data_IF_604221195707
#
_entry.id   IF_604221195707
#
_cell.length_a   1.000
_cell.length_b   1.000
_cell.length_c   1.000
_cell.angle_alpha   90.00
_cell.angle_beta   90.00
_cell.angle_gamma   90.00
#
_symmetry.space_group_name_H-M   'P 1'
#
loop_
_entity.id
_entity.type
_entity.pdbx_description
1 polymer ?
#
# COMPACT_ATOMS: atom_id res chain seq x y z
N UNK A 1 9.02 42.36 -0.72
CA UNK A 1 9.72 43.03 -1.72
C UNK A 1 9.92 44.37 -1.39
N UNK A 2 9.23 45.00 -1.45
CA UNK A 2 8.08 46.36 -1.60
C UNK A 2 8.37 47.22 -0.04
N UNK A 3 8.02 46.50 0.74
CA UNK A 3 7.74 47.06 2.04
C UNK A 3 9.40 46.97 2.46
N UNK A 4 10.73 46.68 2.33
CA UNK A 4 11.60 46.69 3.12
C UNK A 4 12.45 47.97 2.18
N UNK A 5 12.10 48.09 0.86
CA UNK A 5 12.60 49.12 -0.15
C UNK A 5 11.77 50.64 0.86
N UNK A 6 10.82 50.93 0.89
CA UNK A 6 10.38 52.12 1.65
C UNK A 6 10.54 52.33 2.89
N UNK A 7 10.67 51.74 3.99
CA UNK A 7 11.37 52.00 5.19
C UNK A 7 13.18 52.18 5.20
N UNK A 8 13.90 51.23 4.49
CA UNK A 8 15.41 51.49 4.92
C UNK A 8 15.95 52.32 3.80
N UNK A 9 15.42 53.45 3.10
CA UNK A 9 15.79 53.86 2.21
C UNK A 9 14.87 55.54 2.09
N UNK A 10 14.04 55.68 2.70
CA UNK A 10 13.05 57.11 2.99
C UNK A 10 13.99 57.37 4.25
N UNK A 11 14.57 57.01 5.34
CA UNK A 11 14.54 57.29 6.73
C UNK A 11 16.15 57.99 6.31
N UNK A 12 17.37 57.72 5.85
CA UNK A 12 18.56 57.73 5.45
C UNK A 12 18.27 58.69 4.58
N UNK A 13 17.52 58.83 3.33
CA UNK A 13 17.19 59.86 2.48
C UNK A 13 17.08 61.07 3.63
N UNK A 14 16.29 61.16 3.73
CA UNK A 14 15.28 62.01 4.77
C UNK A 14 16.80 62.81 5.98
N UNK A 15 17.16 62.42 6.67
CA UNK A 15 18.05 62.71 7.62
C UNK A 15 19.54 62.76 6.62
N UNK A 16 19.56 62.63 5.08
CA UNK A 16 20.68 63.17 4.59
C UNK A 16 20.25 64.40 4.27
N UNK A 17 19.00 65.10 3.25
CA UNK A 17 18.45 66.15 2.96
C UNK A 17 18.15 66.74 4.12
N UNK A 18 17.82 66.43 5.86
CA UNK A 18 17.12 67.55 6.72
C UNK A 18 17.79 68.82 7.10
N UNK A 19 17.77 69.94 6.96
CA UNK A 19 18.46 71.53 7.42
C UNK A 19 18.73 71.17 8.75
N UNK A 20 19.34 72.17 9.16
CA UNK A 20 19.96 72.65 10.13
C UNK A 20 19.05 72.29 11.93
N UNK A 21 17.50 72.35 11.61
CA UNK A 21 16.82 72.09 12.66
C UNK A 21 16.18 70.93 12.01
N UNK A 22 16.75 69.80 12.66
CA UNK A 22 16.03 68.40 12.51
C UNK A 22 14.77 68.05 13.94
N UNK A 23 14.89 69.23 14.62
CA UNK A 23 13.69 68.88 16.05
C UNK A 23 12.37 69.56 15.25
N UNK A 24 12.41 70.15 14.24
CA UNK A 24 11.25 70.40 13.96
C UNK A 24 10.25 69.80 12.69
N UNK A 25 10.87 68.69 12.24
CA UNK A 25 10.19 67.92 11.10
C UNK A 25 9.36 66.50 11.51
N UNK A 26 8.57 67.20 11.69
CA UNK A 26 7.45 66.29 12.64
C UNK A 26 6.99 64.85 11.80
N UNK A 27 7.08 65.26 10.19
CA UNK A 27 6.82 64.02 9.40
C UNK A 27 8.37 62.98 9.52
N UNK A 28 9.33 63.39 9.69
CA UNK A 28 10.72 62.39 10.34
C UNK A 28 10.21 61.67 11.77
N UNK A 29 9.56 62.58 12.63
CA UNK A 29 9.44 62.15 14.10
C UNK A 29 8.40 60.53 13.73
N UNK A 30 7.25 61.27 13.09
CA UNK A 30 5.83 60.23 13.18
C UNK A 30 6.76 58.98 12.32
N UNK A 31 7.38 58.91 10.93
CA UNK A 31 7.73 57.69 10.72
C UNK A 31 8.67 56.99 11.36
N UNK A 32 9.54 57.63 12.29
CA UNK A 32 10.59 57.37 12.91
C UNK A 32 9.96 56.39 14.39
N UNK A 33 8.98 56.88 14.73
CA UNK A 33 7.79 56.64 15.58
C UNK A 33 6.59 55.02 15.33
N UNK A 34 6.55 55.56 13.72
CA UNK A 34 5.74 54.17 13.00
C UNK A 34 7.09 53.37 12.97
N UNK A 35 8.07 53.22 11.96
CA UNK A 35 9.23 52.33 11.95
C UNK A 35 9.26 51.80 13.53
N UNK A 36 9.50 52.14 14.36
CA UNK A 36 10.04 51.55 16.01
C UNK A 36 8.73 50.68 16.20
N UNK A 37 7.23 51.02 16.00
CA UNK A 37 6.25 50.70 16.15
C UNK A 37 6.27 49.00 15.24
N UNK A 38 6.49 49.63 14.32
CA UNK A 38 6.78 48.02 12.98
C UNK A 38 7.89 47.49 13.67
N UNK A 39 9.24 47.80 14.27
CA UNK A 39 9.99 46.72 14.05
C UNK A 39 9.68 46.06 15.37
N UNK A 40 9.03 46.41 16.53
CA UNK A 40 8.63 45.55 17.72
C UNK A 40 7.43 45.07 17.27
N UNK A 41 6.89 44.85 16.49
CA UNK A 41 5.57 44.28 15.92
C UNK A 41 6.06 42.92 15.16
N UNK A 42 6.92 43.22 14.32
CA UNK A 42 7.78 41.88 13.65
C UNK A 42 8.84 41.39 14.89
N UNK A 43 9.24 42.09 15.42
CA UNK A 43 9.96 41.32 16.34
C UNK A 43 9.06 40.14 17.44
N UNK A 44 7.66 40.66 17.68
CA UNK A 44 7.02 39.98 18.85
C UNK A 44 6.47 39.21 17.97
N UNK A 45 6.20 39.06 16.44
CA UNK A 45 5.81 38.41 15.60
C UNK A 45 6.06 36.92 15.41
N UNK A 46 7.98 37.55 15.44
CA UNK A 46 9.26 36.50 15.56
C UNK A 46 9.04 35.55 16.02
N UNK A 47 8.66 35.91 17.35
CA UNK A 47 9.33 35.37 18.55
C UNK A 47 7.94 33.93 18.53
N UNK A 48 6.94 34.93 18.53
CA UNK A 48 5.27 33.95 18.14
C UNK A 48 5.91 32.69 17.30
N UNK A 49 6.17 33.32 16.39
CA UNK A 49 6.45 32.67 14.97
C UNK A 49 7.34 31.19 15.54
N UNK A 50 8.61 31.64 16.21
CA UNK A 50 9.46 30.74 16.68
C UNK A 50 8.79 29.39 17.89
N UNK A 51 8.07 30.20 18.63
CA UNK A 51 7.64 29.10 19.40
C UNK A 51 6.17 28.24 19.04
N UNK A 52 5.77 29.09 18.04
CA UNK A 52 4.74 28.16 17.03
C UNK A 52 5.15 26.88 16.03
N UNK A 53 6.72 27.22 15.73
CA UNK A 53 7.78 26.30 15.15
C UNK A 53 8.01 24.91 15.97
N UNK A 54 8.34 25.57 17.38
CA UNK A 54 8.86 24.56 17.82
C UNK A 54 7.30 23.52 18.23
N UNK A 55 6.34 23.96 18.58
CA UNK A 55 5.13 23.51 18.93
C UNK A 55 4.63 22.32 17.23
N UNK A 56 4.84 22.89 16.56
CA UNK A 56 5.07 22.08 15.15
C UNK A 56 5.61 21.02 15.32
N UNK A 57 7.09 21.08 15.19
CA UNK A 57 7.56 20.35 15.13
C UNK A 57 7.78 19.06 16.41
N UNK A 58 7.35 19.20 17.52
CA UNK A 58 6.68 18.17 18.68
C UNK A 58 5.83 17.58 18.29
N UNK A 59 5.01 17.93 17.52
CA UNK A 59 3.54 17.68 17.16
C UNK A 59 4.04 16.94 15.80
N UNK A 60 5.13 17.09 14.84
CA UNK A 60 5.38 16.14 13.57
C UNK A 60 5.98 15.06 14.26
N UNK A 61 6.72 14.89 15.78
CA UNK A 61 7.61 13.74 15.60
C UNK A 61 6.57 12.82 15.96
N UNK A 62 5.50 13.31 17.28
CA UNK A 62 4.21 12.54 17.40
C UNK A 62 4.14 11.73 16.52
N UNK A 63 3.85 12.28 15.29
CA UNK A 63 3.33 11.59 14.19
C UNK A 63 4.39 10.91 13.21
N UNK A 64 5.24 11.01 13.27
CA UNK A 64 6.42 10.54 12.41
C UNK A 64 6.46 9.28 12.53
N UNK A 65 5.90 8.52 13.68
CA UNK A 65 5.50 6.80 13.53
C UNK A 65 4.43 6.63 12.27
N UNK A 66 3.55 7.15 12.08
CA UNK A 66 2.35 7.17 11.44
C UNK A 66 3.43 7.31 9.67
N UNK A 67 3.50 8.61 9.51
CA UNK A 67 4.73 8.26 8.67
C UNK A 67 5.63 7.77 7.62
N UNK A 68 6.59 7.29 8.62
CA UNK A 68 7.21 5.93 8.63
C UNK A 68 6.55 5.20 8.21
N UNK A 69 5.26 4.29 8.77
CA UNK A 69 4.71 3.39 8.74
C UNK A 69 3.99 3.35 6.81
N UNK A 70 3.52 4.87 6.74
CA UNK A 70 3.27 4.36 5.15
C UNK A 70 4.03 4.98 3.81
N UNK A 71 4.88 5.35 3.90
CA UNK A 71 6.76 5.53 3.83
C UNK A 71 6.62 3.56 2.96
N UNK A 72 6.98 2.59 4.51
CA UNK A 72 7.03 1.24 3.93
C UNK A 72 5.76 0.81 3.43
N UNK A 73 4.86 0.76 3.72
CA UNK A 73 3.26 0.50 2.77
C UNK A 73 3.79 1.01 1.47
N UNK A 74 3.88 1.95 1.11
CA UNK A 74 4.09 2.99 -0.73
C UNK A 74 5.57 2.02 -1.28
N UNK A 75 6.20 1.61 -0.51
CA UNK A 75 7.56 0.90 -0.84
C UNK A 75 7.43 -0.44 -1.16
N UNK A 76 6.48 -1.24 -0.71
CA UNK A 76 6.26 -2.81 -0.43
C UNK A 76 4.86 -3.13 -1.96
N UNK A 77 4.08 -1.90 -1.81
CA UNK A 77 3.47 -1.79 -2.84
C UNK A 77 4.17 -1.01 -4.28
N UNK A 78 5.21 -0.22 -3.95
CA UNK A 78 5.88 -0.39 -5.61
C UNK A 78 6.56 -1.64 -6.11
N UNK A 79 7.25 -2.25 -5.11
CA UNK A 79 7.74 -3.83 -5.31
C UNK A 79 6.88 -4.43 -5.52
N UNK A 80 5.68 -5.15 -5.98
CA UNK A 80 4.79 -5.82 -6.11
C UNK A 80 5.34 -6.16 -7.75
N UNK A 81 5.20 -4.85 -8.28
CA UNK A 81 5.54 -5.08 -9.91
C UNK A 81 6.49 -6.36 -10.12
N UNK A 82 7.38 -6.40 -9.19
CA UNK A 82 8.59 -7.75 -9.59
C UNK A 82 7.98 -8.59 -9.65
N UNK A 83 6.93 -8.92 -8.96
CA UNK A 83 5.72 -10.36 -8.67
C UNK A 83 5.10 -10.23 -9.80
N UNK A 84 4.24 -9.52 -10.53
CA UNK A 84 3.38 -8.93 -11.35
C UNK A 84 3.63 -7.81 -11.98
N UNK A 85 4.22 -7.85 -13.50
CA UNK A 85 3.62 -6.22 -13.98
C UNK A 85 2.73 -5.96 -14.00
N UNK A 86 1.66 -5.85 -13.88
CA UNK A 86 0.07 -5.96 -13.15
C UNK A 86 -0.09 -5.30 -12.11
N UNK A 87 1.10 -5.28 -11.21
CA UNK A 87 0.69 -4.95 -9.95
C UNK A 87 1.21 -3.55 -9.57
N UNK A 88 1.05 -2.83 -10.47
CA UNK A 88 1.34 -1.16 -10.52
C UNK A 88 0.88 0.02 -9.56
N UNK A 89 1.21 0.52 -8.94
CA UNK A 89 0.33 1.53 -8.30
C UNK A 89 0.62 2.89 -8.05
N UNK A 90 -0.33 3.91 -8.39
CA UNK A 90 0.38 4.72 -8.41
C UNK A 90 0.54 5.71 -6.66
N UNK A 91 1.69 6.50 -6.60
CA UNK A 91 1.41 7.19 -5.49
C UNK A 91 0.24 8.27 -5.82
N UNK A 92 -0.56 8.89 -6.04
CA UNK A 92 -1.84 9.33 -6.22
C UNK A 92 -3.13 8.68 -5.97
N UNK A 93 -2.63 7.29 -6.31
CA UNK A 93 -4.76 6.13 -5.68
C UNK A 93 -3.51 6.15 -3.97
N UNK A 94 -2.60 5.74 -3.83
CA UNK A 94 -1.87 5.52 -2.65
C UNK A 94 -2.24 6.57 -1.81
N UNK A 95 -2.04 7.91 -2.22
CA UNK A 95 -2.43 8.98 -0.94
C UNK A 95 -3.77 9.36 -0.77
N UNK A 96 -4.72 8.75 -2.10
CA UNK A 96 -6.13 8.74 -1.68
C UNK A 96 -6.56 8.10 -0.71
N UNK A 97 -6.29 6.23 -0.42
CA UNK A 97 -6.10 5.62 0.48
C UNK A 97 -5.63 6.05 1.55
N UNK A 98 -4.70 6.54 2.04
CA UNK A 98 -4.22 7.27 2.97
C UNK A 98 -4.97 8.41 3.86
N UNK A 99 -5.19 9.08 3.03
CA UNK A 99 -6.19 10.30 2.97
C UNK A 99 -7.52 9.76 4.14
N UNK A 100 -7.98 8.97 3.36
CA UNK A 100 -8.82 7.97 3.78
C UNK A 100 -8.79 6.99 4.74
N UNK A 101 -8.03 6.42 5.00
CA UNK A 101 -7.34 5.90 6.14
C UNK A 101 -7.28 6.46 7.12
N UNK A 102 -6.62 8.08 7.61
CA UNK A 102 -6.71 9.34 8.62
C UNK A 102 -8.70 9.57 8.42
N UNK A 103 -9.06 9.78 8.01
CA UNK A 103 -10.33 10.01 8.04
C UNK A 103 -11.53 8.88 8.31
N UNK A 104 -11.18 7.67 8.16
CA UNK A 104 -11.91 6.13 8.77
C UNK A 104 -11.42 5.85 10.28
N UNK A 105 -9.76 6.45 10.73
CA UNK A 105 -9.60 5.92 11.39
C UNK A 105 -10.01 6.14 13.25
N UNK A 106 -9.99 5.32 13.84
CA UNK A 106 -11.04 5.87 15.43
C UNK A 106 -10.33 7.21 15.91
N UNK A 107 -11.18 7.59 16.42
CA UNK A 107 -10.33 8.99 17.01
C UNK A 107 -10.11 8.69 18.69
N UNK A 108 -9.04 9.28 19.15
CA UNK A 108 -9.34 9.07 20.29
C UNK A 108 -8.18 9.90 21.26
N UNK A 109 -8.53 10.30 22.36
CA UNK A 109 -8.12 11.57 23.55
C UNK A 109 -6.81 11.81 23.60
N UNK A 110 -6.17 10.26 23.84
CA UNK A 110 -4.54 10.45 24.06
C UNK A 110 -3.77 9.95 22.85
N UNK A 111 -3.03 10.99 22.41
CA UNK A 111 -2.10 11.29 21.37
C UNK A 111 -1.28 9.85 21.20
N UNK A 112 -1.04 9.11 21.87
CA UNK A 112 -0.64 7.64 21.92
C UNK A 112 -1.52 6.44 21.31
N UNK A 113 -2.50 6.96 22.07
CA UNK A 113 -3.95 5.89 21.19
C UNK A 113 -4.04 6.20 20.13
N UNK A 114 -4.06 7.17 19.57
CA UNK A 114 -4.40 7.87 18.74
C UNK A 114 -3.76 7.56 17.21
N UNK A 115 -2.25 7.61 17.39
CA UNK A 115 -1.18 7.43 16.78
C UNK A 115 -1.24 5.84 16.27
N UNK A 116 -1.64 4.96 17.14
CA UNK A 116 -1.64 3.63 17.19
C UNK A 116 -2.97 3.53 16.41
N UNK A 117 -3.79 3.96 16.67
CA UNK A 117 -5.34 3.79 15.59
C UNK A 117 -5.01 3.94 14.03
N UNK A 118 -4.21 5.43 13.67
CA UNK A 118 -3.56 5.90 12.86
C UNK A 118 -3.00 4.59 11.73
N UNK A 119 -1.69 4.04 12.81
CA UNK A 119 -0.84 2.94 11.97
C UNK A 119 -2.08 1.70 11.78
N UNK A 120 -2.92 1.60 12.71
CA UNK A 120 -3.52 0.61 12.39
C UNK A 120 -4.85 0.42 11.21
N UNK A 121 -5.29 1.47 10.91
CA UNK A 121 -6.28 2.17 10.01
C UNK A 121 -5.41 2.28 8.17
N UNK A 122 -4.31 2.90 8.74
CA UNK A 122 -3.26 2.90 7.11
C UNK A 122 -3.15 1.35 6.53
N UNK A 123 -2.50 0.98 7.96
CA UNK A 123 -2.24 -0.48 7.69
C UNK A 123 -3.52 -1.34 6.71
N UNK A 124 -4.21 -1.25 7.61
CA UNK A 124 -5.44 -1.90 7.22
C UNK A 124 -6.38 -1.92 5.31
N UNK A 125 -6.22 -0.16 5.71
CA UNK A 125 -6.94 -0.25 4.28
C UNK A 125 -6.02 -0.14 2.75
N UNK A 126 -4.77 -0.09 3.37
CA UNK A 126 -3.67 -0.43 2.03
C UNK A 126 -3.39 -1.75 1.56
N UNK A 127 -3.53 -2.64 3.07
CA UNK A 127 -4.20 -3.96 2.48
C UNK A 127 -5.42 -3.91 1.66
N UNK A 128 -6.05 -3.70 2.41
CA UNK A 128 -7.13 -3.71 1.36
C UNK A 128 -7.51 -3.47 0.28
N UNK A 129 -6.88 -2.32 0.24
CA UNK A 129 -6.67 -1.63 -1.12
C UNK A 129 -5.62 -2.68 -2.35
N UNK A 130 -5.05 -2.75 -1.93
CA UNK A 130 -3.92 -3.57 -2.64
C UNK A 130 -4.91 -5.21 -2.87
N UNK A 131 -5.01 -5.96 -1.82
CA UNK A 131 -5.78 -7.03 -2.19
C UNK A 131 -6.67 -7.36 -2.88
N UNK A 132 -7.42 -6.15 -3.27
CA UNK A 132 -8.53 -5.86 -4.26
C UNK A 132 -7.95 -5.83 -5.54
N UNK A 133 -6.96 -5.53 -5.96
CA UNK A 133 -5.88 -5.71 -7.21
C UNK A 133 -4.58 -6.74 -7.81
N UNK A 134 -4.87 -7.23 -6.13
CA UNK A 134 -4.09 -9.46 -6.62
C UNK A 134 -4.72 -10.76 -6.88
N UNK A 135 -3.94 -11.81 -7.51
CA UNK A 135 -4.32 -12.70 -7.57
C UNK A 135 -4.43 -13.50 -6.23
N UNK A 136 -5.46 -14.48 -5.88
CA UNK A 136 -5.11 -15.37 -4.90
C UNK A 136 -4.24 -15.44 -4.19
N UNK A 137 -3.58 -15.78 -4.97
CA UNK A 137 -1.89 -17.07 -5.02
C UNK A 137 -1.13 -16.09 -4.57
N UNK A 138 -1.05 -14.90 -4.50
CA UNK A 138 -0.05 -13.48 -4.51
C UNK A 138 -0.76 -13.07 -3.09
N UNK A 139 -1.73 -12.90 -2.81
CA UNK A 139 -2.25 -12.68 -1.44
C UNK A 139 -1.57 -12.75 -0.50
N UNK A 140 -1.27 -14.03 -0.23
CA UNK A 140 -0.35 -14.86 1.19
C UNK A 140 0.95 -14.42 1.07
N UNK A 141 1.61 -14.23 -0.55
CA UNK A 141 3.02 -13.74 0.05
C UNK A 141 2.67 -12.00 0.14
N UNK A 142 2.02 -11.30 -0.22
CA UNK A 142 2.05 -10.16 -0.44
C UNK A 142 1.66 -9.59 1.30
N UNK A 143 0.85 -10.09 2.14
CA UNK A 143 0.21 -10.40 3.59
C UNK A 143 1.75 -10.75 4.00
N UNK A 144 2.18 -11.74 3.76
CA UNK A 144 3.88 -12.24 4.47
C UNK A 144 4.93 -10.89 4.43
N UNK A 145 5.03 -10.43 3.31
CA UNK A 145 5.82 -9.52 2.80
C UNK A 145 6.13 -8.61 4.00
N UNK A 146 4.55 -7.61 4.19
CA UNK A 146 3.95 -7.20 4.73
C UNK A 146 4.10 -6.63 5.79
N UNK A 147 3.91 -8.44 6.77
CA UNK A 147 4.11 -8.71 8.00
C UNK A 147 5.87 -8.47 8.41
N UNK A 148 6.74 -9.69 7.80
CA UNK A 148 7.99 -9.26 7.65
C UNK A 148 8.38 -8.18 7.95
N UNK A 149 8.45 -7.08 6.52
CA UNK A 149 8.95 -5.83 6.43
C UNK A 149 8.77 -4.77 8.35
N UNK A 150 7.10 -5.06 8.51
CA UNK A 150 6.76 -4.51 9.31
C UNK A 150 7.73 -4.18 10.60
N UNK A 151 7.94 -6.27 10.53
CA UNK A 151 8.57 -6.69 12.01
C UNK A 151 9.94 -6.36 11.72
N UNK A 152 10.58 -6.34 10.43
CA UNK A 152 11.95 -6.13 10.70
C UNK A 152 12.42 -4.30 10.90
N UNK A 153 11.30 -3.25 10.65
CA UNK A 153 11.20 -1.73 10.69
C UNK A 153 10.91 -2.23 12.30
N UNK A 154 10.22 -2.78 12.67
CA UNK A 154 10.47 -2.45 14.67
C UNK A 154 11.42 -3.56 15.02
N UNK A 155 12.28 -3.70 14.60
CA UNK A 155 13.54 -4.63 15.38
C UNK A 155 13.21 -6.15 15.88
N UNK A 156 12.37 -6.89 15.63
CA UNK A 156 11.58 -7.59 16.29
C UNK A 156 11.71 -9.07 15.91
N UNK A 157 12.32 -8.72 14.85
CA UNK A 157 13.03 -9.64 13.59
C UNK A 157 14.45 -9.85 13.00
N UNK A 158 15.34 -11.01 13.51
CA UNK A 158 16.57 -10.96 13.32
C UNK A 158 16.99 -10.96 11.42
N UNK A 159 17.96 -10.41 11.16
CA UNK A 159 18.14 -9.84 9.72
C UNK A 159 18.83 -11.75 9.18
N UNK A 160 19.34 -12.08 10.02
CA UNK A 160 19.70 -13.68 9.90
C UNK A 160 19.05 -14.74 9.99
N UNK A 161 17.69 -14.95 10.56
CA UNK A 161 16.87 -15.62 10.19
C UNK A 161 15.83 -15.57 9.34
N UNK A 162 15.85 -14.30 8.89
CA UNK A 162 14.93 -13.85 7.53
C UNK A 162 15.68 -15.00 6.91
N UNK A 163 17.04 -14.66 6.46
CA UNK A 163 17.96 -15.23 5.00
C UNK A 163 17.54 -16.73 5.75
N UNK A 164 17.98 -17.00 6.74
CA UNK A 164 17.45 -18.69 6.75
C UNK A 164 16.01 -19.36 6.07
N UNK A 165 15.24 -18.31 6.44
CA UNK A 165 13.91 -18.71 6.37
C UNK A 165 13.71 -18.61 4.72
N UNK A 166 14.00 -17.71 4.19
CA UNK A 166 13.79 -17.46 2.57
C UNK A 166 15.30 -18.39 1.83
N UNK A 167 16.11 -18.18 1.78
CA UNK A 167 17.26 -18.87 1.04
C UNK A 167 17.17 -20.12 1.69
N UNK A 168 16.70 -20.83 2.82
CA UNK A 168 16.89 -22.24 3.67
C UNK A 168 18.46 -22.59 3.51
N UNK A 169 19.43 -21.84 3.82
CA UNK A 169 21.18 -22.37 3.67
C UNK A 169 20.86 -23.78 4.89
N UNK A 170 21.72 -25.08 3.97
CA UNK A 170 21.66 -26.25 5.48
C UNK A 170 23.07 -26.88 5.15
N UNK A 171 23.60 -27.57 5.67
CA UNK A 171 24.76 -28.07 5.78
C UNK A 171 24.01 -29.46 5.18
N UNK A 172 25.15 -29.61 3.79
CA UNK A 172 24.96 -31.11 3.37
C UNK A 172 25.90 -32.01 3.79
N UNK A 173 25.80 -33.19 3.40
CA UNK A 173 26.68 -34.59 3.24
C UNK A 173 26.51 -35.07 5.07
N UNK A 174 25.49 -35.09 5.77
CA UNK A 174 24.60 -35.05 7.17
C UNK A 174 23.72 -36.04 7.02
N UNK A 175 23.87 -37.01 7.78
CA UNK A 175 22.64 -38.30 8.19
C UNK A 175 22.11 -38.03 9.48
N UNK A 176 20.35 -37.54 9.14
CA UNK A 176 19.56 -37.21 10.16
C UNK A 176 19.49 -38.60 10.56
N UNK A 177 19.65 -38.54 12.10
CA UNK A 177 20.19 -39.68 13.29
C UNK A 177 18.17 -39.96 13.60
N UNK A 178 17.41 -39.66 13.08
CA UNK A 178 15.57 -39.64 13.06
C UNK A 178 14.87 -39.85 12.07
N UNK A 179 14.42 -40.95 11.69
CA UNK A 179 13.95 -41.26 10.65
C UNK A 179 12.36 -40.92 10.06
N UNK A 180 11.68 -39.48 10.76
CA UNK A 180 10.88 -39.07 10.74
C UNK A 180 11.56 -37.41 9.75
N UNK A 181 12.60 -37.38 9.64
CA UNK A 181 13.17 -36.33 9.20
C UNK A 181 14.44 -36.40 8.20
N UNK A 182 14.33 -36.03 6.92
CA UNK A 182 15.13 -36.34 5.54
C UNK A 182 16.65 -35.22 6.26
N UNK A 183 17.53 -35.77 5.58
CA UNK A 183 19.17 -35.58 5.75
C UNK A 183 19.14 -33.69 5.08
N UNK A 184 18.17 -33.51 4.75
CA UNK A 184 18.50 -32.19 4.01
C UNK A 184 17.67 -30.88 5.34
N UNK A 185 16.77 -31.84 5.63
CA UNK A 185 16.10 -31.27 6.75
C UNK A 185 16.77 -31.01 8.38
N UNK A 186 17.68 -32.05 8.38
CA UNK A 186 18.41 -32.23 9.17
C UNK A 186 19.52 -31.32 9.59
N UNK A 187 19.83 -31.17 8.01
CA UNK A 187 21.25 -30.30 7.34
C UNK A 187 20.63 -28.75 8.05
N UNK A 188 19.38 -28.92 8.00
CA UNK A 188 18.59 -27.49 7.68
C UNK A 188 18.84 -26.84 9.57
N UNK A 189 18.27 -28.06 10.11
CA UNK A 189 18.79 -27.76 11.74
C UNK A 189 19.62 -27.11 12.37
N UNK A 190 20.76 -28.51 12.15
CA UNK A 190 22.40 -27.95 12.29
C UNK A 190 22.91 -27.13 11.84
N UNK A 191 22.58 -26.31 10.62
CA UNK A 191 22.42 -24.64 10.14
C UNK A 191 21.92 -23.97 11.35
N UNK A 192 20.74 -24.13 11.93
CA UNK A 192 19.92 -23.17 12.71
C UNK A 192 20.07 -23.05 14.00
N UNK A 193 20.77 -24.63 14.37
CA UNK A 193 21.53 -24.66 15.76
C UNK A 193 22.58 -23.46 16.18
N UNK A 194 23.34 -23.20 14.90
CA UNK A 194 24.58 -22.65 15.16
C UNK A 194 24.26 -20.79 15.76
N UNK A 195 23.24 -20.49 15.25
CA UNK A 195 22.47 -19.41 15.84
C UNK A 195 22.23 -18.98 17.38
N UNK A 196 22.45 -17.86 17.52
CA UNK A 196 22.40 -18.25 19.47
C UNK A 196 20.97 -18.31 19.74
N UNK A 197 19.92 -18.03 19.19
CA UNK A 197 17.95 -18.45 19.47
C UNK A 197 18.07 -19.61 19.11
N UNK A 198 19.09 -20.27 18.68
CA UNK A 198 18.12 -21.73 18.45
C UNK A 198 19.77 -22.88 19.27
N UNK A 199 20.49 -22.37 19.54
CA UNK A 199 21.46 -23.54 20.35
C UNK A 199 20.88 -24.27 20.91
N UNK A 200 21.25 -25.83 20.63
CA UNK A 200 21.04 -27.16 21.22
C UNK A 200 19.53 -27.57 20.91
N UNK A 201 19.20 -26.63 19.72
CA UNK A 201 18.14 -27.44 18.64
C UNK A 201 18.26 -29.01 18.27
N UNK A 202 19.35 -28.90 17.49
CA UNK A 202 19.51 -30.51 17.06
C UNK A 202 19.68 -31.59 18.18
N UNK A 203 20.16 -31.09 19.36
CA UNK A 203 20.50 -32.08 20.57
C UNK A 203 19.09 -32.22 21.43
N UNK A 204 18.46 -31.34 21.46
CA UNK A 204 16.99 -32.08 21.65
C UNK A 204 16.26 -32.47 20.78
N UNK A 205 16.14 -32.49 19.71
CA UNK A 205 15.56 -33.49 18.37
C UNK A 205 15.94 -34.66 18.74
N UNK A 206 17.30 -35.30 18.48
CA UNK A 206 18.42 -36.41 18.74
C UNK A 206 18.13 -36.79 20.33
N UNK A 207 18.01 -36.02 21.42
CA UNK A 207 17.91 -36.42 22.69
C UNK A 207 16.51 -36.79 22.93
N UNK A 208 15.27 -36.13 22.40
CA UNK A 208 13.98 -36.54 22.62
C UNK A 208 12.41 -36.58 21.62
N UNK A 209 13.27 -37.84 20.61
CA UNK A 209 12.92 -38.05 19.27
C UNK A 209 11.59 -38.46 19.10
N UNK A 210 11.15 -39.15 20.71
CA UNK A 210 9.63 -39.45 19.94
C UNK A 210 8.43 -38.22 20.44
N UNK A 211 9.22 -37.24 21.18
CA UNK A 211 8.05 -36.28 21.74
C UNK A 211 8.37 -35.18 20.42
N UNK A 212 9.30 -35.33 19.49
CA UNK A 212 9.68 -34.25 18.67
C UNK A 212 8.75 -35.39 17.09
N UNK A 213 8.70 -36.39 16.89
CA UNK A 213 8.01 -37.39 16.13
C UNK A 213 6.19 -36.80 16.51
N UNK A 214 6.17 -36.98 17.58
CA UNK A 214 4.34 -36.80 18.08
C UNK A 214 4.57 -35.11 17.22
N UNK A 215 4.77 -34.03 17.52
CA UNK A 215 4.89 -32.71 16.96
C UNK A 215 5.04 -32.75 15.21
N UNK A 216 5.91 -33.42 14.66
CA UNK A 216 6.25 -33.42 13.30
C UNK A 216 4.95 -34.24 12.48
N UNK A 217 4.35 -35.22 12.99
CA UNK A 217 3.33 -36.47 13.08
C UNK A 217 2.31 -35.55 13.16
N UNK A 218 1.87 -34.16 13.88
CA UNK A 218 0.79 -33.75 13.87
C UNK A 218 -0.04 -33.34 12.71
N UNK A 219 -1.26 -33.42 12.22
CA UNK A 219 -2.14 -32.66 10.78
C UNK A 219 -1.73 -31.50 11.00
N UNK A 220 -1.81 -30.53 12.67
CA UNK A 220 -1.23 -29.21 12.69
C UNK A 220 -0.59 -28.63 13.45
N UNK A 221 0.40 -28.85 12.82
CA UNK A 221 1.56 -28.79 14.12
C UNK A 221 2.10 -27.03 13.94
N UNK A 222 1.81 -26.25 13.18
CA UNK A 222 1.76 -24.71 13.59
C UNK A 222 0.17 -24.33 14.72
N UNK A 223 -0.20 -25.12 15.10
CA UNK A 223 -1.10 -24.93 16.18
C UNK A 223 -1.17 -25.43 17.26
N UNK A 224 0.02 -26.33 17.53
CA UNK A 224 0.55 -27.31 18.52
C UNK A 224 1.18 -26.45 19.18
N UNK A 225 1.46 -26.83 20.70
CA UNK A 225 2.64 -26.06 21.47
C UNK A 225 3.73 -27.03 21.46
N UNK A 226 4.86 -26.04 21.12
CA UNK A 226 6.20 -26.60 20.76
C UNK A 226 7.22 -27.34 21.41
N UNK A 227 7.57 -28.39 21.77
CA UNK A 227 8.76 -28.91 22.55
C UNK A 227 9.32 -28.02 23.63
N UNK A 228 9.21 -28.32 25.12
CA UNK A 228 10.23 -27.91 26.21
C UNK A 228 10.08 -26.20 25.73
N UNK A 229 11.39 -25.73 25.45
CA UNK A 229 11.80 -24.11 25.74
C UNK A 229 11.19 -23.63 24.54
N UNK A 230 11.34 -24.65 22.97
CA UNK A 230 10.99 -23.69 22.12
C UNK A 230 9.68 -23.25 21.55
N UNK A 231 8.60 -23.59 22.48
CA UNK A 231 7.58 -22.62 23.30
C UNK A 231 7.56 -21.85 23.18
N UNK A 232 8.50 -20.66 23.81
CA UNK A 232 8.64 -19.47 23.86
C UNK A 232 9.61 -18.63 22.74
N UNK A 233 9.85 -19.22 22.01
CA UNK A 233 10.03 -18.59 20.63
C UNK A 233 9.04 -17.86 20.25
N UNK A 234 9.75 -16.68 19.65
CA UNK A 234 8.92 -16.01 18.93
C UNK A 234 7.82 -16.53 17.77
N UNK A 235 7.00 -16.09 17.13
CA UNK A 235 5.92 -16.65 16.38
C UNK A 235 7.01 -16.83 14.62
N UNK A 236 8.37 -15.94 14.40
CA UNK A 236 8.90 -15.48 13.14
C UNK A 236 9.86 -17.10 13.26
N UNK A 237 10.54 -17.25 15.04
CA UNK A 237 11.39 -18.19 14.97
C UNK A 237 11.26 -19.57 14.77
N UNK A 238 9.54 -19.67 15.60
CA UNK A 238 9.14 -20.76 15.13
C UNK A 238 8.25 -21.22 13.45
N UNK A 239 8.34 -20.14 12.46
CA UNK A 239 8.45 -20.48 11.46
C UNK A 239 9.97 -21.02 11.13
N UNK A 240 10.86 -20.58 11.63
CA UNK A 240 12.50 -21.24 10.78
C UNK A 240 12.66 -22.17 11.31
N UNK A 241 11.97 -23.24 12.35
CA UNK A 241 11.74 -24.41 13.23
C UNK A 241 10.70 -25.20 12.18
N UNK A 242 9.53 -24.23 11.78
CA UNK A 242 8.56 -25.11 11.04
C UNK A 242 9.59 -25.66 9.42
N UNK A 243 9.92 -24.58 9.08
CA UNK A 243 10.90 -24.77 7.65
C UNK A 243 11.46 -25.73 8.02
N UNK A 244 11.91 -26.43 8.50
CA UNK A 244 13.14 -27.70 8.85
C UNK A 244 12.10 -28.70 8.69
N UNK A 245 11.07 -28.82 10.05
CA UNK A 245 10.03 -30.17 10.22
C UNK A 245 9.40 -30.18 9.49
N UNK A 246 8.27 -29.61 8.87
CA UNK A 246 7.38 -29.53 8.10
C UNK A 246 7.11 -28.66 7.12
N UNK A 247 7.82 -28.61 5.99
CA UNK A 247 7.88 -27.29 4.69
C UNK A 247 5.88 -27.22 3.96
N UNK A 248 5.69 -28.66 4.18
CA UNK A 248 4.82 -28.92 3.74
C UNK A 248 3.27 -27.83 4.21
N UNK A 249 3.38 -27.86 5.40
CA UNK A 249 2.68 -26.98 6.20
C UNK A 249 3.09 -25.58 6.61
N UNK A 250 4.33 -24.79 5.60
CA UNK A 250 5.09 -23.65 6.01
C UNK A 250 3.68 -22.62 5.60
N UNK A 251 3.01 -22.64 4.49
CA UNK A 251 1.37 -22.40 3.79
C UNK A 251 0.69 -21.62 5.66
N UNK A 252 0.50 -22.61 6.19
CA UNK A 252 -0.55 -22.55 7.29
C UNK A 252 0.10 -21.40 8.50
N UNK A 253 1.69 -22.34 8.57
CA UNK A 253 2.72 -21.89 9.74
C UNK A 253 2.77 -20.02 9.48
N UNK A 254 3.04 -19.83 8.01
CA UNK A 254 2.88 -18.22 8.01
C UNK A 254 1.81 -17.69 8.15
N UNK A 255 0.52 -17.90 7.55
CA UNK A 255 -1.10 -17.35 7.94
C UNK A 255 -1.09 -17.36 9.44
N UNK A 256 -0.76 -18.27 10.45
CA UNK A 256 -0.47 -18.54 11.79
C UNK A 256 0.56 -17.41 12.60
N UNK A 257 1.84 -17.04 11.87
CA UNK A 257 2.23 -16.03 12.36
C UNK A 257 1.63 -14.75 12.08
N UNK A 258 1.29 -14.28 10.61
CA UNK A 258 0.17 -13.05 10.19
C UNK A 258 -0.59 -12.89 11.40
N UNK A 259 -1.48 -13.78 11.73
CA UNK A 259 -2.48 -14.00 12.36
C UNK A 259 -2.46 -13.17 14.08
N UNK A 260 -0.81 -13.85 14.60
CA UNK A 260 -0.29 -13.19 15.78
C UNK A 260 0.01 -11.64 15.56
N UNK A 261 0.41 -11.70 14.55
CA UNK A 261 1.47 -10.27 14.03
C UNK A 261 0.36 -8.93 14.11
N UNK A 262 -0.55 -9.25 12.96
CA UNK A 262 -1.46 -8.34 12.05
C UNK A 262 -2.84 -8.43 12.92
N UNK A 263 -3.38 -9.60 13.43
CA UNK A 263 -4.78 -10.26 14.15
C UNK A 263 -5.40 -10.90 13.11
N UNK A 264 -6.61 -11.18 12.95
CA UNK A 264 -7.33 -11.98 12.69
C UNK A 264 -8.09 -11.42 11.29
N UNK A 265 -8.11 -10.25 11.17
CA UNK A 265 -8.86 -9.53 10.07
C UNK A 265 -8.40 -9.31 9.15
N UNK A 266 -6.62 -9.39 9.33
CA UNK A 266 -5.98 -9.65 7.91
C UNK A 266 -6.17 -10.54 7.24
N UNK A 267 -6.69 -11.89 8.00
CA UNK A 267 -6.73 -13.24 7.27
C UNK A 267 -8.19 -13.45 6.91
N UNK A 268 -8.88 -12.77 7.45
CA UNK A 268 -10.68 -12.98 6.76
C UNK A 268 -10.84 -12.24 6.07
N UNK A 269 -10.06 -11.67 4.78
CA UNK A 269 -10.34 -10.42 3.95
C UNK A 269 -11.21 -10.96 3.34
N UNK A 270 -12.66 -10.72 3.17
CA UNK A 270 -13.76 -10.88 1.82
C UNK A 270 -13.83 -9.53 0.87
N UNK A 271 -13.72 -10.18 -0.56
CA UNK A 271 -14.00 -9.11 -1.75
C UNK A 271 -14.96 -8.41 -1.18
N UNK A 272 -15.11 -7.35 -1.43
CA UNK A 272 -15.92 -6.32 -1.21
C UNK A 272 -16.78 -5.95 -2.68
N UNK A 273 -18.49 -5.98 -2.57
CA UNK A 273 -19.10 -5.91 -3.63
C UNK A 273 -18.41 -4.58 -4.24
N UNK A 274 -18.76 -4.70 -5.58
CA UNK A 274 -18.23 -3.37 -6.60
C UNK A 274 -18.76 -2.10 -6.04
N UNK A 275 -20.19 -2.37 -5.81
CA UNK A 275 -20.57 -1.11 -5.01
C UNK A 275 -20.15 -0.67 -4.37
N UNK A 276 -19.54 -1.03 -3.36
CA UNK A 276 -18.47 -0.48 -2.28
C UNK A 276 -17.15 0.74 -2.92
N UNK A 277 -16.20 -0.42 -3.72
CA UNK A 277 -15.67 -0.02 -4.30
C UNK A 277 -15.61 1.32 -5.15
N UNK A 278 -17.04 1.12 -5.98
CA UNK A 278 -17.52 2.49 -6.32
C UNK A 278 -17.51 3.78 -6.13
N UNK A 279 -17.41 4.08 -4.89
CA UNK A 279 -17.55 4.92 -3.64
C UNK A 279 -15.98 5.53 -3.48
N UNK A 280 -14.94 4.57 -4.20
CA UNK A 280 -13.73 4.98 -4.02
C UNK A 280 -13.38 5.41 -5.12
N UNK A 281 -13.98 5.47 -6.62
CA UNK A 281 -13.68 5.45 -7.82
C UNK A 281 -14.17 7.48 -8.06
N UNK A 282 -13.23 7.83 -8.92
CA UNK A 282 -13.52 9.34 -9.67
C UNK A 282 -13.45 9.48 -11.22
N UNK A 283 -13.88 10.35 -12.04
CA UNK A 283 -13.62 10.52 -13.04
C UNK A 283 -12.61 10.57 -13.78
N UNK A 284 -11.38 11.07 -13.34
CA UNK A 284 -10.58 11.14 -13.30
C UNK A 284 -9.37 9.78 -13.36
N UNK A 285 -9.87 9.07 -12.57
CA UNK A 285 -9.03 7.72 -12.29
C UNK A 285 -9.66 6.91 -12.96
N UNK A 286 -9.32 6.16 -13.79
CA UNK A 286 -10.26 5.17 -14.80
C UNK A 286 -9.78 3.69 -13.37
N UNK A 287 -11.31 2.52 -13.98
CA UNK A 287 -11.49 0.95 -13.40
C UNK A 287 -10.70 0.45 -13.84
N UNK A 288 -9.56 -0.48 -13.96
CA UNK A 288 -9.18 -1.60 -14.64
C UNK A 288 -9.25 -2.78 -13.65
N UNK A 289 -10.04 -3.55 -14.81
CA UNK A 289 -10.51 -5.00 -14.30
C UNK A 289 -9.39 -6.22 -14.96
N UNK A 290 -8.78 -6.86 -13.84
CA UNK A 290 -8.01 -8.05 -14.36
C UNK A 290 -9.05 -9.18 -14.63
N UNK A 291 -9.33 -9.62 -15.71
CA UNK A 291 -10.09 -11.01 -16.02
C UNK A 291 -9.39 -11.94 -15.30
N UNK A 292 -10.29 -12.68 -14.85
CA UNK A 292 -10.26 -14.22 -14.80
C UNK A 292 -10.81 -14.82 -15.78
N UNK A 293 -10.46 -16.48 -16.51
CA UNK A 293 -11.00 -17.27 -17.31
C UNK A 293 -12.49 -17.04 -16.76
N UNK A 294 -13.46 -16.56 -18.11
CA UNK A 294 -15.08 -17.46 -17.90
C UNK A 294 -15.34 -16.21 -17.22
N UNK A 295 -14.57 -14.99 -16.56
CA UNK A 295 -15.92 -13.73 -15.70
C UNK A 295 -15.87 -12.38 -16.33
N UNK A 296 -17.23 -12.20 -16.23
CA UNK A 296 -17.17 -11.17 -17.10
C UNK A 296 -17.84 -9.68 -16.06
N UNK A 297 -17.17 -8.41 -16.64
CA UNK A 297 -16.96 -7.21 -15.73
C UNK A 297 -18.40 -6.82 -15.73
N UNK A 298 -18.85 -7.05 -17.12
CA UNK A 298 -20.44 -5.99 -17.60
C UNK A 298 -21.01 -6.25 -16.55
N UNK A 299 -21.32 -7.04 -16.32
CA UNK A 299 -22.68 -7.77 -15.38
C UNK A 299 -22.39 -6.75 -14.04
N UNK A 300 -21.05 -6.72 -13.28
CA UNK A 300 -20.91 -6.04 -11.69
C UNK A 300 -21.67 -4.67 -12.41
N UNK A 301 -20.76 -4.10 -13.38
CA UNK A 301 -21.09 -2.50 -13.85
C UNK A 301 -22.90 -2.20 -14.01
N UNK A 302 -23.10 -2.72 -14.54
CA UNK A 302 -24.57 -2.87 -15.62
C UNK A 302 -25.70 -3.02 -14.23
N UNK A 303 -25.46 -3.75 -13.65
CA UNK A 303 -26.16 -4.05 -12.03
C UNK A 303 -26.16 -2.76 -11.01
N UNK A 304 -24.39 -2.52 -11.01
CA UNK A 304 -24.59 -1.01 -10.12
C UNK A 304 -25.33 0.41 -10.71
N UNK A 305 -24.76 0.34 -12.65
CA UNK A 305 -25.68 1.25 -13.40
C UNK A 305 -27.22 1.88 -13.21
N UNK A 306 -27.89 0.50 -13.25
CA UNK A 306 -29.18 0.76 -13.13
C UNK A 306 -29.50 0.98 -12.07
N UNK A 307 -28.89 1.16 -10.75
CA UNK A 307 -28.99 0.98 -9.74
C UNK A 307 -29.18 2.60 -9.41
N UNK A 308 -28.07 3.60 -10.39
CA UNK A 308 -27.80 5.04 -10.10
C UNK A 308 -28.34 5.44 -11.61
N UNK A 309 -28.96 4.78 -12.51
CA UNK A 309 -29.52 5.53 -13.50
C UNK A 309 -28.49 5.49 -14.46
N UNK A 310 -27.67 5.17 -15.00
CA UNK A 310 -26.67 4.69 -15.97
C UNK A 310 -26.72 3.05 -16.49
N UNK A 311 -27.38 3.46 -17.97
CA UNK A 311 -28.25 2.47 -18.39
C UNK A 311 -28.02 2.51 -20.18
N UNK A 312 -28.08 1.36 -20.99
CA UNK A 312 -28.09 1.69 -22.52
C UNK A 312 -29.28 2.18 -22.98
N UNK A 313 -30.19 2.30 -22.27
CA UNK A 313 -31.83 2.53 -22.95
C UNK A 313 -31.48 4.21 -22.61
N UNK A 314 -30.88 4.61 -21.35
CA UNK A 314 -30.69 6.11 -21.10
C UNK A 314 -29.94 6.34 -21.94
N UNK A 315 -29.07 5.87 -22.82
CA UNK A 315 -27.94 6.17 -23.88
C UNK A 315 -26.51 6.91 -23.01
N UNK A 316 -26.33 6.82 -21.87
CA UNK A 316 -25.14 7.62 -20.54
C UNK A 316 -24.71 6.28 -20.26
N UNK A 317 -24.57 4.74 -21.26
CA UNK A 317 -23.73 4.17 -20.56
C UNK A 317 -23.52 3.47 -21.64
N UNK A 318 -22.05 3.31 -21.83
CA UNK A 318 -21.63 2.88 -23.35
C UNK A 318 -20.62 1.59 -23.30
N UNK A 319 -20.67 0.53 -23.43
CA UNK A 319 -20.23 -0.72 -23.85
C UNK A 319 -19.85 -0.75 -25.03
N UNK A 320 -18.27 -1.23 -25.13
CA UNK A 320 -17.20 -1.14 -26.82
C UNK A 320 -16.28 -2.53 -26.09
N UNK A 321 -16.58 -3.60 -26.71
CA UNK A 321 -15.68 -4.49 -27.06
C UNK A 321 -14.73 -4.57 -28.18
N UNK A 322 -13.38 -4.40 -27.54
CA UNK A 322 -12.80 -3.87 -28.85
C UNK A 322 -11.59 -5.02 -29.49
N UNK A 323 -10.90 -4.94 -30.50
CA UNK A 323 -11.06 -5.57 -31.61
C UNK A 323 -10.75 -4.62 -32.74
N UNK A 324 -10.27 -5.60 -33.98
CA UNK A 324 -9.80 -4.56 -34.82
C UNK A 324 -11.36 -3.53 -35.64
N UNK A 325 -10.37 -2.03 -35.40
CA UNK A 325 -11.35 -1.51 -36.20
C UNK A 325 -12.27 -0.38 -35.11
N UNK A 326 -12.00 -1.49 -34.08
CA UNK A 326 -13.49 -0.27 -33.20
C UNK A 326 -12.70 0.91 -31.93
N UNK A 327 -11.48 1.33 -32.68
CA UNK A 327 -10.22 2.27 -31.49
C UNK A 327 -11.10 3.54 -31.84
N UNK A 328 -11.42 4.20 -33.19
CA UNK A 328 -12.22 5.25 -33.10
C UNK A 328 -13.48 5.25 -32.60
N UNK A 329 -13.83 4.48 -32.59
CA UNK A 329 -15.30 4.65 -32.01
C UNK A 329 -15.14 4.82 -30.29
N UNK A 330 -14.33 3.61 -29.85
CA UNK A 330 -13.49 4.20 -28.31
C UNK A 330 -12.93 5.23 -28.13
N UNK A 331 -12.68 5.66 -28.49
CA UNK A 331 -12.33 7.28 -29.00
C UNK A 331 -12.77 8.12 -29.05
N UNK A 332 -14.21 8.55 -29.62
CA UNK A 332 -15.30 9.05 -29.39
C UNK A 332 -16.41 9.09 -28.33
N UNK A 333 -16.04 7.91 -28.40
CA UNK A 333 -17.37 7.86 -27.07
C UNK A 333 -16.83 8.25 -25.61
N UNK A 334 -15.29 7.82 -25.47
CA UNK A 334 -14.82 8.46 -24.51
C UNK A 334 -14.91 9.81 -24.12
N UNK A 335 -15.03 10.43 -25.34
CA UNK A 335 -14.76 11.71 -25.22
C UNK A 335 -15.76 12.53 -24.89
N UNK A 336 -16.87 11.83 -25.52
CA UNK A 336 -18.33 12.42 -25.75
C UNK A 336 -18.98 12.14 -24.10
N UNK A 337 -18.26 11.13 -23.39
CA UNK A 337 -19.06 10.55 -22.46
C UNK A 337 -18.22 11.27 -21.25
N UNK A 338 -17.29 11.56 -21.25
CA UNK A 338 -16.07 12.43 -20.45
C UNK A 338 -16.83 13.98 -20.17
N UNK A 339 -17.35 14.56 -21.01
CA UNK A 339 -18.17 15.90 -21.30
C UNK A 339 -19.68 15.48 -20.92
N UNK A 340 -20.47 14.82 -20.92
CA UNK A 340 -21.89 14.47 -20.80
C UNK A 340 -21.64 13.85 -19.73
N UNK A 341 -20.63 13.23 -18.66
CA UNK A 341 -21.03 12.39 -17.76
C UNK A 341 -21.58 10.79 -17.66
N UNK A 342 -21.23 10.63 -18.87
CA UNK A 342 -21.78 9.31 -18.96
C UNK A 342 -20.65 8.12 -18.59
N UNK A 343 -21.07 6.81 -18.74
CA UNK A 343 -19.97 5.72 -18.35
C UNK A 343 -19.71 5.11 -19.59
N UNK A 344 -18.42 4.39 -19.52
CA UNK A 344 -17.91 3.72 -20.89
C UNK A 344 -17.24 2.41 -20.06
N UNK A 345 -17.33 1.35 -20.80
CA UNK A 345 -16.48 -0.07 -20.88
C UNK A 345 -16.01 -0.20 -21.71
N UNK A 346 -14.77 -0.30 -21.61
CA UNK A 346 -14.21 -0.78 -23.08
C UNK A 346 -13.74 -2.22 -22.36
N UNK A 347 -14.04 -3.14 -23.50
CA UNK A 347 -13.49 -4.76 -22.90
C UNK A 347 -12.21 -4.90 -24.09
N UNK A 348 -11.66 -6.02 -23.36
CA UNK A 348 -10.25 -6.67 -24.42
C UNK A 348 -9.21 -6.09 -24.37
N UNK A 349 -8.83 -5.10 -23.93
CA UNK A 349 -7.61 -3.75 -24.37
C UNK A 349 -6.66 -4.47 -24.64
N UNK A 350 -6.26 -6.08 -24.13
CA UNK A 350 -5.11 -6.34 -24.44
C UNK A 350 -5.10 -6.67 -26.17
N UNK A 351 -6.44 -6.97 -26.92
CA UNK A 351 -6.09 -7.09 -28.39
C UNK A 351 -5.90 -6.27 -29.38
N UNK A 352 -6.14 -4.89 -28.52
CA UNK A 352 -5.39 -3.84 -29.31
C UNK A 352 -3.97 -2.94 -29.24
N UNK A 353 -3.08 -3.86 -28.61
CA UNK A 353 -1.86 -3.68 -27.86
C UNK A 353 -1.05 -2.22 -28.71
N UNK A 354 -0.95 -1.81 -29.87
CA UNK A 354 -0.41 -0.86 -30.85
C UNK A 354 -1.53 0.52 -30.64
N UNK A 355 -2.56 0.64 -30.08
CA UNK A 355 -3.60 1.66 -29.68
C UNK A 355 -3.24 2.02 -28.73
N UNK A 356 -2.69 1.33 -27.64
CA UNK A 356 -3.00 1.84 -26.31
C UNK A 356 -2.22 2.91 -25.98
N UNK A 357 -0.88 3.37 -26.62
CA UNK A 357 -0.31 4.45 -26.07
C UNK A 357 -1.04 5.80 -26.49
N UNK A 358 -1.98 5.47 -27.12
CA UNK A 358 -3.08 6.52 -28.20
C UNK A 358 -4.31 7.29 -26.79
N UNK A 359 -4.71 5.63 -26.21
CA UNK A 359 -5.64 5.53 -25.79
C UNK A 359 -5.10 6.41 -24.08
N UNK A 360 -3.84 6.01 -23.45
CA UNK A 360 -3.14 6.33 -22.66
C UNK A 360 -3.08 7.89 -22.53
N UNK A 361 -2.51 8.82 -23.82
CA UNK A 361 -2.72 10.28 -23.96
C UNK A 361 -4.17 11.14 -23.94
N UNK A 362 -5.05 10.30 -24.41
CA UNK A 362 -6.36 10.64 -24.46
C UNK A 362 -6.99 10.67 -23.20
N UNK A 363 -6.85 9.38 -21.91
CA UNK A 363 -7.14 9.23 -20.80
C UNK A 363 -6.47 10.62 -19.80
N UNK A 364 -5.25 10.80 -20.38
CA UNK A 364 -4.62 12.00 -19.61
C UNK A 364 -5.14 13.08 -20.18
N UNK A 365 -5.71 13.48 -21.12
CA UNK A 365 -5.63 14.91 -21.69
C UNK A 365 -7.31 15.12 -21.23
N UNK A 366 -8.10 13.78 -20.83
CA UNK A 366 -9.27 14.43 -20.58
C UNK A 366 -9.63 14.43 -18.63
N UNK A 367 -8.49 14.08 -18.06
CA UNK A 367 -8.29 13.92 -16.75
C UNK A 367 -8.48 15.65 -16.09
N UNK A 368 -8.25 16.70 -17.03
CA UNK A 368 -8.03 17.93 -16.29
C UNK A 368 -9.16 18.40 -15.76
N UNK A 369 -10.72 18.26 -17.08
CA UNK A 369 -11.69 19.01 -16.50
C UNK A 369 -13.11 17.46 -16.94
N UNK A 370 -13.24 16.90 -16.48
CA UNK A 370 -14.21 15.38 -16.86
C UNK A 370 -15.39 16.14 -16.26
N UNK A 371 -16.43 15.72 -16.54
CA UNK A 371 -17.61 15.73 -15.77
C UNK A 371 -18.01 14.92 -14.90
N UNK A 372 -18.32 15.27 -13.44
CA UNK A 372 -18.53 14.93 -11.98
C UNK A 372 -18.24 13.30 -12.09
N UNK A 373 -19.86 12.89 -12.72
CA UNK A 373 -20.23 11.29 -12.83
C UNK A 373 -19.36 10.92 -13.83
N UNK A 374 -18.72 10.94 -14.67
CA UNK A 374 -18.13 9.98 -15.81
C UNK A 374 -17.07 9.41 -15.18
N UNK A 375 -17.09 7.94 -15.62
CA UNK A 375 -16.77 6.93 -15.12
C UNK A 375 -15.89 6.06 -16.54
N UNK A 376 -15.04 5.54 -16.48
CA UNK A 376 -14.13 4.79 -17.65
C UNK A 376 -13.29 3.53 -16.80
N UNK A 377 -14.45 2.50 -17.46
CA UNK A 377 -13.67 1.18 -17.28
C UNK A 377 -13.21 0.75 -18.13
N UNK A 378 -12.10 0.10 -17.91
CA UNK A 378 -11.23 -0.84 -19.03
C UNK A 378 -11.09 -2.22 -18.12
N UNK A 379 -11.36 -3.28 -19.01
CA UNK A 379 -10.21 -4.75 -18.99
C UNK A 379 -9.65 -5.78 -19.48
N UNK A 380 -8.91 -6.14 -18.99
CA UNK A 380 -8.14 -6.68 -20.17
C UNK A 380 -7.77 -8.55 -19.03
N UNK A 381 -7.22 -9.22 -19.68
CA UNK A 381 -6.62 -10.28 -19.60
C UNK A 381 -5.14 -10.53 -18.86
N UNK A 382 -4.54 -10.97 -18.23
CA UNK A 382 -3.57 -10.84 -17.91
C UNK A 382 -2.70 -11.65 -18.95
N UNK A 383 -1.36 -11.25 -19.22
CA UNK A 383 -0.22 -12.20 -19.68
C UNK A 383 0.14 -13.25 -19.48
N UNK A 384 0.33 -14.32 -19.86
CA UNK A 384 0.66 -15.85 -19.65
C UNK A 384 1.73 -15.45 -18.62
N UNK A 385 2.90 -14.92 -18.90
CA UNK A 385 4.24 -14.22 -18.35
C UNK A 385 3.98 -13.16 -17.62
N UNK A 386 4.20 -13.73 -16.10
CA UNK A 386 3.89 -12.52 -15.25
C UNK A 386 5.07 -11.52 -15.15
N UNK A 387 6.06 -11.65 -15.79
CA UNK A 387 7.03 -10.58 -16.03
C UNK A 387 6.93 -9.86 -17.14
N UNK A 388 5.83 -10.21 -18.44
CA UNK A 388 5.32 -9.34 -19.21
C UNK A 388 4.03 -8.36 -19.10
N UNK A 389 4.28 -7.40 -19.20
CA UNK A 389 2.64 -6.43 -19.67
C UNK A 389 3.06 -5.41 -21.02
N UNK A 390 1.64 -5.68 -22.07
CA UNK A 390 1.38 -5.03 -22.90
C UNK A 390 0.79 -3.94 -22.55
N UNK A 391 0.06 -4.16 -21.19
CA UNK A 391 -0.62 -2.72 -20.94
C UNK A 391 -0.08 -1.88 -20.72
N UNK A 392 -0.14 -0.55 -21.13
CA UNK A 392 0.74 0.94 -20.61
C UNK A 392 0.55 1.58 -18.88
N UNK A 393 1.43 1.75 -18.51
CA UNK A 393 2.05 2.14 -17.15
C UNK A 393 0.56 2.70 -16.49
N UNK A 394 -0.04 3.87 -17.35
CA UNK A 394 -1.19 4.83 -16.46
C UNK A 394 -2.13 4.16 -16.48
N UNK A 395 -2.68 3.16 -17.58
CA UNK A 395 -3.64 2.13 -17.27
C UNK A 395 -3.34 0.62 -16.14
N UNK A 396 -1.90 0.76 -16.15
CA UNK A 396 -1.86 -0.48 -14.73
C UNK A 396 -1.98 0.22 -13.75
N UNK A 397 -1.64 1.33 -13.47
CA UNK A 397 -1.72 2.42 -12.18
C UNK A 397 -2.87 2.56 -11.78
N UNK A 398 -3.93 2.52 -12.73
CA UNK A 398 -5.91 2.74 -12.01
C UNK A 398 -6.01 2.11 -11.02
N UNK A 399 -6.79 2.25 -11.13
CA UNK A 399 -7.93 1.44 -9.47
C UNK A 399 -8.43 0.17 -10.33
N UNK A 400 -7.56 -0.87 -9.35
CA UNK A 400 -7.54 -2.09 -9.68
C UNK A 400 -8.79 -2.83 -9.36
N UNK A 401 -9.64 -3.24 -10.17
CA UNK A 401 -11.05 -4.55 -9.44
C UNK A 401 -10.16 -5.83 -10.34
N UNK A 402 -10.88 -6.74 -8.94
CA UNK A 402 -10.39 -8.11 -9.79
C UNK A 402 -11.69 -9.08 -9.62
N UNK A 403 -11.96 -9.48 -10.79
CA UNK A 403 -13.39 -10.48 -10.86
C UNK A 403 -12.78 -11.38 -10.40
N UNK A 404 -13.70 -12.44 -10.10
CA UNK A 404 -13.81 -14.13 -9.74
C UNK A 404 -14.34 -15.11 -9.83
N UNK A 405 -14.37 -16.05 -10.41
CA UNK A 405 -15.16 -17.01 -10.68
C UNK A 405 -15.60 -17.83 -9.31
N UNK A 406 -16.23 -17.39 -8.45
CA UNK A 406 -16.65 -18.35 -6.86
C UNK A 406 -16.22 -19.15 -7.43
N UNK A 407 -16.85 -20.22 -8.23
CA UNK A 407 -16.51 -21.75 -8.40
C UNK A 407 -15.16 -22.30 -8.26
N UNK A 408 -14.11 -21.28 -8.81
CA UNK A 408 -12.43 -21.84 -8.39
C UNK A 408 -12.01 -22.38 -7.10
N UNK A 409 -12.66 -21.35 -6.16
CA UNK A 409 -11.87 -21.56 -5.20
C UNK A 409 -12.25 -22.06 -4.30
N UNK A 410 -12.75 -23.70 -4.39
CA UNK A 410 -13.24 -25.00 -3.77
C UNK A 410 -12.46 -25.97 -3.70
N UNK A 411 -11.57 -25.86 -4.55
CA UNK A 411 -10.35 -27.36 -5.09
C UNK A 411 -8.82 -26.38 -4.41
N UNK A 412 -8.19 -26.70 -3.40
CA UNK A 412 -6.86 -26.29 -3.08
C UNK A 412 -6.28 -27.57 -3.65
N UNK A 413 -5.86 -27.03 -4.94
CA UNK A 413 -4.92 -28.59 -5.53
C UNK A 413 -3.61 -28.74 -4.81
N UNK A 414 -3.53 -30.06 -4.73
CA UNK A 414 -2.54 -31.10 -4.33
C UNK A 414 -1.51 -30.87 -4.97
#
# INVERSE_FOLDING_TARGET
MYISYFYVSFIPWRLATAGPDILNDVALVENLETTKKTASEIEAKAIEAKMTATKIDEARESYRPVATRASLLYFILNDLNKINMLYQFSLKAFNTVFQNAIRFAEPANALSKRVVNLIDSVTYLVFTYTSRGLFENDKLIFLCQLTLQISIQMKEVDSFEVDFLLRFPYIPDLTSPVDFLSDVSWGGIKYLSRMENFRNLDHDIDGAEKRWRKFVESETPEREKFPQEWKNKTAFQKLCIMRCLRLDRMIYAIRYFVEEKLGTKFMQFRMQPFEKSYEETSAITPVFFILSPGVDPLKDVEKLGKRLGFTFDAQNFHNISLGQGQEPIAENMIEVSAREGHWVILQNIHLVQNWLPNLEKKIEQLSEEPHENYRLYISAEPSHDPHSSIIPQVIAKSFKYRLFNIILNILPHV
#
